data_IF_955324148144
#
_entry.id   IF_955324148144
#
_cell.length_a   1.000
_cell.length_b   1.000
_cell.length_c   1.000
_cell.angle_alpha   90.00
_cell.angle_beta   90.00
_cell.angle_gamma   90.00
#
_symmetry.space_group_name_H-M   'P 1'
#
loop_
_entity.id
_entity.type
_entity.pdbx_description
1 polymer ?
#
# COMPACT_ATOMS: atom_id res chain seq x y z
N UNK A 1 -26.91 20.06 -9.63
CA UNK A 1 -25.08 19.97 -9.91
C UNK A 1 -24.78 18.73 -9.06
N UNK A 2 -24.83 17.64 -9.40
CA UNK A 2 -24.28 16.38 -8.80
C UNK A 2 -22.73 16.73 -8.20
N UNK A 3 -22.22 16.73 -6.94
CA UNK A 3 -20.97 16.65 -6.24
C UNK A 3 -20.45 15.87 -6.75
N UNK A 4 -19.62 15.75 -8.09
CA UNK A 4 -18.95 14.93 -8.69
C UNK A 4 -17.65 14.80 -7.77
N UNK A 5 -17.29 13.97 -7.27
CA UNK A 5 -15.79 13.66 -6.24
C UNK A 5 -14.92 13.70 -8.02
N UNK A 6 -13.26 14.46 -7.46
CA UNK A 6 -12.74 14.60 -8.76
C UNK A 6 -11.32 13.98 -8.30
N UNK A 7 -10.22 13.67 -9.03
CA UNK A 7 -9.08 13.68 -8.70
C UNK A 7 -8.58 14.99 -8.24
N UNK A 8 -9.13 16.10 -8.22
CA UNK A 8 -7.90 17.50 -7.68
C UNK A 8 -8.65 17.16 -6.24
N UNK A 9 -9.80 17.07 -5.50
CA UNK A 9 -10.29 16.42 -4.55
C UNK A 9 -9.22 15.61 -4.04
N UNK A 10 -8.94 14.59 -4.52
CA UNK A 10 -7.82 13.45 -3.65
C UNK A 10 -6.55 14.52 -3.65
N UNK A 11 -6.12 14.85 -4.89
CA UNK A 11 -4.57 15.18 -4.38
C UNK A 11 -4.51 16.34 -3.77
N UNK A 12 -5.57 17.07 -2.84
CA UNK A 12 -5.48 17.70 -2.01
C UNK A 12 -4.84 17.27 -0.51
N UNK A 13 -5.72 15.98 -0.15
CA UNK A 13 -5.38 15.04 0.99
C UNK A 13 -4.15 14.36 1.38
N UNK A 14 -3.61 14.48 2.03
CA UNK A 14 -2.62 13.57 2.74
C UNK A 14 -2.88 12.24 3.43
N UNK A 15 -2.66 10.81 3.06
CA UNK A 15 -1.11 10.84 2.08
C UNK A 15 -1.42 10.92 0.39
N UNK A 16 -2.46 10.73 0.08
CA UNK A 16 -2.88 10.57 -1.07
C UNK A 16 -2.46 11.74 -2.37
N UNK A 17 -1.99 12.92 -1.81
CA UNK A 17 -1.63 13.63 -2.52
C UNK A 17 0.01 13.49 -3.22
N UNK A 18 0.69 12.49 -2.59
CA UNK A 18 1.92 11.87 -3.13
C UNK A 18 1.29 10.97 -4.92
N UNK A 19 -0.13 10.71 -5.01
CA UNK A 19 0.11 9.65 -5.72
C UNK A 19 0.01 10.61 -7.52
N UNK A 20 0.28 9.84 -8.55
CA UNK A 20 -0.06 10.41 -9.66
C UNK A 20 -0.97 9.91 -10.45
N UNK A 21 -1.56 10.99 -11.41
CA UNK A 21 -3.05 11.15 -11.68
C UNK A 21 -3.48 9.43 -12.11
N UNK A 22 -2.63 8.55 -12.53
CA UNK A 22 -3.07 7.21 -12.69
C UNK A 22 -3.97 6.38 -11.80
N UNK A 23 -2.93 6.57 -10.32
CA UNK A 23 -3.05 6.09 -9.22
C UNK A 23 -4.32 7.00 -8.36
N UNK A 24 -4.48 7.46 -8.81
CA UNK A 24 -5.57 9.09 -8.08
C UNK A 24 -6.86 8.33 -8.75
N UNK A 25 -7.39 8.28 -9.93
CA UNK A 25 -8.12 7.90 -10.84
C UNK A 25 -8.94 6.47 -10.40
N UNK A 26 -7.91 5.56 -9.83
CA UNK A 26 -8.23 4.62 -9.93
C UNK A 26 -8.66 4.42 -8.11
N UNK A 27 -7.63 5.18 -7.16
CA UNK A 27 -8.50 5.24 -5.93
C UNK A 27 -10.03 6.11 -5.98
N UNK A 28 -9.97 7.03 -7.10
CA UNK A 28 -11.50 7.13 -6.90
C UNK A 28 -12.49 6.26 -6.88
N UNK A 29 -12.59 5.18 -7.63
CA UNK A 29 -13.42 4.09 -7.89
C UNK A 29 -13.66 2.82 -6.63
N UNK A 30 -12.82 3.05 -5.51
CA UNK A 30 -12.77 3.13 -4.34
C UNK A 30 -13.03 4.09 -2.95
N UNK A 31 -13.30 5.11 -3.16
CA UNK A 31 -13.84 5.97 -2.43
C UNK A 31 -15.15 6.06 -2.27
N UNK A 32 -15.74 6.31 -0.97
CA UNK A 32 -16.75 7.04 -1.25
C UNK A 32 -17.13 8.32 -0.71
N UNK A 33 -18.10 9.03 -1.24
CA UNK A 33 -18.51 10.87 -0.82
C UNK A 33 -19.98 10.57 -0.38
N UNK A 34 -20.25 10.67 1.04
CA UNK A 34 -20.79 10.95 2.45
C UNK A 34 -21.31 12.38 2.63
N UNK A 35 -22.95 12.41 2.19
CA UNK A 35 -22.73 13.63 3.00
C UNK A 35 -23.91 13.66 3.99
N UNK A 36 -23.50 14.54 5.04
CA UNK A 36 -23.96 14.36 6.26
C UNK A 36 -25.02 16.26 6.31
N UNK A 37 -26.17 15.91 7.41
CA UNK A 37 -27.18 17.17 7.18
C UNK A 37 -26.28 18.11 8.38
N UNK A 38 -26.58 19.08 8.46
CA UNK A 38 -26.19 19.89 9.73
C UNK A 38 -27.00 19.68 10.75
N UNK A 39 -25.80 19.47 11.73
CA UNK A 39 -26.53 18.91 13.31
C UNK A 39 -26.25 17.31 13.86
N UNK A 40 -26.37 17.06 12.36
CA UNK A 40 -25.88 15.51 12.79
C UNK A 40 -24.43 14.99 13.05
N UNK A 41 -24.26 14.01 14.18
CA UNK A 41 -22.72 13.10 13.50
C UNK A 41 -22.68 12.46 13.26
N UNK A 42 -21.72 12.90 12.30
CA UNK A 42 -21.36 11.94 10.83
C UNK A 42 -20.64 10.55 11.48
N UNK A 43 -20.35 10.34 12.43
CA UNK A 43 -19.62 8.95 13.16
C UNK A 43 -20.19 8.06 13.90
N UNK A 44 -21.40 8.59 14.41
CA UNK A 44 -22.80 7.70 15.06
C UNK A 44 -23.06 6.36 14.14
N UNK A 45 -23.09 5.39 14.33
CA UNK A 45 -22.97 4.67 13.80
C UNK A 45 -22.48 3.82 12.07
N UNK A 46 -21.31 5.02 12.09
CA UNK A 46 -20.31 4.60 11.20
C UNK A 46 -19.43 4.69 11.93
N UNK A 47 -18.55 3.95 12.43
CA UNK A 47 -17.39 4.76 13.31
C UNK A 47 -15.78 4.37 12.49
N UNK A 48 -14.92 5.14 12.84
CA UNK A 48 -13.82 5.62 11.66
C UNK A 48 -12.81 4.00 11.88
N UNK A 49 -12.67 2.89 12.25
CA UNK A 49 -12.25 2.01 12.48
C UNK A 49 -12.07 1.42 11.26
N UNK A 50 -10.91 1.22 10.60
CA UNK A 50 -10.78 0.55 8.95
C UNK A 50 -10.68 1.64 8.24
N UNK A 51 -11.16 3.05 8.69
CA UNK A 51 -11.44 3.95 7.30
C UNK A 51 -10.69 5.20 7.44
N UNK A 52 -10.02 5.70 6.56
CA UNK A 52 -9.36 6.71 6.26
C UNK A 52 -10.56 8.06 6.11
N UNK A 53 -10.97 8.71 6.47
CA UNK A 53 -11.91 9.65 6.84
C UNK A 53 -11.57 11.77 6.28
N UNK A 54 -12.58 12.04 5.29
CA UNK A 54 -11.66 13.37 4.74
C UNK A 54 -12.96 14.17 5.56
N UNK A 55 -12.82 15.57 5.61
CA UNK A 55 -13.63 16.73 5.30
C UNK A 55 -13.11 17.07 3.90
N UNK A 56 -14.29 17.28 3.03
CA UNK A 56 -14.25 18.03 1.17
C UNK A 56 -14.97 18.55 1.58
N UNK A 57 -16.12 19.26 2.37
CA UNK A 57 -17.11 20.03 2.59
C UNK A 57 -17.42 20.50 3.66
N UNK A 58 -17.74 21.38 3.75
CA UNK A 58 -18.97 21.99 5.08
C UNK A 58 -17.09 22.74 6.15
N UNK A 59 -17.96 22.45 7.22
CA UNK A 59 -17.57 22.60 8.78
C UNK A 59 -17.94 21.27 9.48
N UNK A 60 -17.11 21.12 10.40
CA UNK A 60 -17.42 19.93 11.23
C UNK A 60 -16.81 20.02 12.81
N UNK A 61 -17.33 20.18 13.59
CA UNK A 61 -17.12 20.49 15.53
C UNK A 61 -16.93 18.75 15.78
N UNK A 62 -15.57 18.46 16.48
CA UNK A 62 -15.08 17.70 16.68
C UNK A 62 -14.49 17.93 17.95
N UNK A 63 -14.81 17.35 19.56
CA UNK A 63 -15.23 16.63 20.47
C UNK A 63 -14.04 15.28 20.98
N UNK A 64 -13.48 15.96 21.42
CA UNK A 64 -12.08 14.46 22.04
C UNK A 64 -12.39 14.09 23.63
N UNK A 65 -11.96 13.19 23.66
CA UNK A 65 -12.07 12.52 25.04
C UNK A 65 -11.70 13.49 26.14
N UNK A 66 -10.74 13.98 25.79
CA UNK A 66 -10.17 15.19 26.48
C UNK A 66 -10.66 16.72 27.04
N UNK A 67 -12.02 16.62 25.88
CA UNK A 67 -12.53 17.94 26.26
C UNK A 67 -12.82 18.96 25.37
N UNK A 68 -11.30 18.30 24.22
CA UNK A 68 -10.78 19.37 23.36
C UNK A 68 -11.70 20.09 22.50
N UNK A 69 -12.10 21.20 22.33
CA UNK A 69 -13.86 21.28 20.46
C UNK A 69 -12.61 21.73 19.36
N UNK A 70 -12.20 20.79 18.65
CA UNK A 70 -11.90 21.32 17.06
C UNK A 70 -12.77 21.58 16.48
N UNK A 71 -12.50 23.27 15.51
CA UNK A 71 -13.40 23.55 14.38
C UNK A 71 -12.78 22.96 13.38
N UNK A 72 -13.33 21.69 12.73
CA UNK A 72 -12.12 21.58 11.45
C UNK A 72 -13.09 22.20 10.14
N UNK A 73 -12.39 22.81 9.36
CA UNK A 73 -12.80 23.69 8.37
C UNK A 73 -12.60 22.77 6.50
N UNK A 74 -13.48 22.47 5.43
CA UNK A 74 -12.93 21.73 4.34
C UNK A 74 -11.47 22.45 3.71
N UNK A 75 -11.27 23.88 3.90
CA UNK A 75 -10.29 24.82 3.35
C UNK A 75 -9.26 24.43 4.51
N UNK A 76 -8.98 24.14 5.59
CA UNK A 76 -8.10 23.96 6.58
C UNK A 76 -6.96 22.55 6.64
N UNK A 77 -5.71 23.09 6.99
CA UNK A 77 -5.35 22.06 7.45
C UNK A 77 -5.68 20.92 7.40
N UNK A 78 -6.56 20.74 8.18
CA UNK A 78 -6.86 19.92 9.22
C UNK A 78 -7.93 19.01 8.63
N UNK A 79 -8.60 19.55 7.36
CA UNK A 79 -9.41 18.89 6.40
C UNK A 79 -8.27 18.19 5.63
N UNK A 80 -7.07 18.31 5.40
CA UNK A 80 -6.27 17.47 4.42
C UNK A 80 -5.56 16.36 5.15
N UNK A 81 -5.95 15.86 6.27
CA UNK A 81 -5.62 14.79 6.95
C UNK A 81 -6.79 13.83 7.28
N UNK A 82 -6.42 12.91 7.21
CA UNK A 82 -7.63 11.91 8.34
C UNK A 82 -8.21 12.29 9.13
N UNK A 83 -9.60 12.47 9.55
CA UNK A 83 -10.11 12.81 10.50
C UNK A 83 -10.27 11.54 11.84
N UNK A 84 -10.06 11.91 12.68
CA UNK A 84 -10.06 10.52 13.81
C UNK A 84 -8.74 10.01 14.08
N UNK A 85 -7.81 10.04 13.00
CA UNK A 85 -6.45 9.43 13.45
C UNK A 85 -5.03 10.20 14.05
N UNK A 86 -6.05 11.39 15.14
CA UNK A 86 -5.04 11.81 16.09
C UNK A 86 -5.78 11.46 17.50
N UNK A 87 -5.28 11.18 18.36
CA UNK A 87 -5.63 11.36 19.92
C UNK A 87 -5.80 12.63 20.43
N UNK A 88 -6.56 13.15 21.37
CA UNK A 88 -7.63 11.93 22.18
C UNK A 88 -8.62 11.13 21.48
N UNK A 89 -9.31 10.21 21.32
CA UNK A 89 -10.34 9.54 20.84
C UNK A 89 -11.46 10.49 20.40
N UNK A 90 -12.03 10.60 19.30
CA UNK A 90 -13.60 11.48 19.13
C UNK A 90 -14.40 10.95 20.00
N UNK A 91 -15.17 11.63 20.76
CA UNK A 91 -16.12 11.53 21.53
C UNK A 91 -17.82 11.64 20.93
N UNK A 92 -17.78 13.09 20.37
CA UNK A 92 -18.91 13.17 19.48
C UNK A 92 -18.19 14.21 18.56
N UNK A 93 -19.15 14.30 17.39
CA UNK A 93 -18.81 15.52 15.81
C UNK A 93 -20.24 15.82 15.52
N UNK A 94 -20.04 16.88 15.17
CA UNK A 94 -21.32 17.64 14.88
C UNK A 94 -21.17 18.34 13.81
N UNK A 95 -21.78 18.19 12.47
CA UNK A 95 -21.76 18.79 11.54
C UNK A 95 -22.72 20.54 11.36
N UNK A 96 -21.40 21.40 11.60
CA UNK A 96 -22.16 22.70 11.71
C UNK A 96 -22.87 23.06 10.65
N UNK A 97 -22.76 22.78 9.27
CA UNK A 97 -23.22 23.30 8.28
C UNK A 97 -23.38 22.07 7.64
N UNK A 98 -23.97 21.70 6.28
CA UNK A 98 -24.01 20.61 4.93
C UNK A 98 -22.14 20.17 5.08
N UNK A 99 -22.44 19.16 5.09
CA UNK A 99 -20.83 18.50 5.13
C UNK A 99 -20.43 17.58 4.32
N UNK A 100 -19.28 17.13 3.39
CA UNK A 100 -19.09 16.12 2.38
C UNK A 100 -17.75 15.56 3.25
N UNK A 101 -17.85 14.05 3.36
CA UNK A 101 -17.07 13.57 3.74
C UNK A 101 -16.56 12.01 2.68
N UNK A 102 -14.79 12.05 2.47
CA UNK A 102 -14.76 11.04 1.32
C UNK A 102 -14.38 9.98 2.54
N UNK A 103 -14.17 8.66 2.63
CA UNK A 103 -13.83 7.52 3.24
C UNK A 103 -13.26 6.78 1.74
N UNK A 104 -11.96 6.28 2.61
CA UNK A 104 -11.20 5.18 2.19
C UNK A 104 -10.88 4.10 3.10
N UNK A 105 -11.06 2.95 2.76
CA UNK A 105 -10.31 1.67 3.15
C UNK A 105 -8.77 2.14 3.77
N UNK A 106 -8.38 2.34 4.55
CA UNK A 106 -6.74 2.60 5.40
C UNK A 106 -6.09 1.52 4.60
N UNK A 107 -6.52 0.20 4.94
CA UNK A 107 -5.67 -0.67 3.94
C UNK A 107 -5.28 -0.75 2.85
N UNK A 108 -6.18 -0.63 2.00
CA UNK A 108 -6.09 -0.38 0.50
C UNK A 108 -5.35 1.19 0.20
N UNK A 109 -5.65 1.81 1.19
CA UNK A 109 -4.68 3.55 0.96
C UNK A 109 -3.12 3.18 1.53
N UNK A 110 -2.84 2.22 2.23
CA UNK A 110 -1.47 2.27 3.15
C UNK A 110 -0.74 1.27 2.17
N UNK A 111 -1.47 0.11 1.90
CA UNK A 111 -1.04 -0.81 1.05
C UNK A 111 -0.58 0.39 -0.70
N UNK A 112 -1.57 0.94 -1.52
CA UNK A 112 -1.49 1.86 -2.53
C UNK A 112 0.01 2.84 -2.03
N UNK A 113 0.06 3.73 -0.81
CA UNK A 113 0.78 4.34 -0.33
C UNK A 113 2.17 3.99 -0.71
N UNK A 114 2.62 2.83 0.09
CA UNK A 114 3.62 1.74 0.46
C UNK A 114 4.22 1.56 -1.25
N UNK A 115 3.57 1.15 -2.15
CA UNK A 115 4.11 0.57 -3.38
C UNK A 115 3.76 1.74 -4.44
N UNK A 116 3.35 2.68 -4.26
CA UNK A 116 3.87 4.07 -5.03
C UNK A 116 5.02 4.43 -4.81
N UNK A 117 5.61 4.25 -3.40
CA UNK A 117 6.83 5.27 -3.10
C UNK A 117 7.64 4.38 -3.19
N UNK A 118 7.45 3.08 -3.39
CA UNK A 118 8.48 2.10 -4.24
C UNK A 118 8.79 2.63 -5.63
N UNK A 119 8.02 2.89 -6.26
CA UNK A 119 7.99 2.91 -7.84
C UNK A 119 8.20 3.98 -8.34
N UNK A 120 8.53 5.29 -7.54
CA UNK A 120 9.27 6.91 -7.56
C UNK A 120 11.16 6.89 -7.26
N UNK A 121 11.70 5.59 -7.27
CA UNK A 121 12.57 5.39 -7.22
C UNK A 121 13.60 5.70 -8.25
N UNK A 122 14.07 7.00 -8.31
CA UNK A 122 14.51 7.05 -9.42
C UNK A 122 16.23 7.33 -10.09
N UNK A 123 16.87 6.74 -9.08
CA UNK A 123 18.49 6.81 -8.44
C UNK A 123 18.87 5.56 -8.11
N UNK A 124 18.41 5.02 -8.06
CA UNK A 124 19.24 3.40 -8.36
C UNK A 124 20.39 3.43 -9.69
N UNK A 125 21.81 4.18 -9.28
CA UNK A 125 22.77 3.87 -10.52
C UNK A 125 22.41 1.97 -10.74
N UNK A 126 22.03 1.87 -11.87
CA UNK A 126 22.18 0.65 -12.37
C UNK A 126 23.48 0.64 -13.16
N UNK A 127 24.67 -0.50 -12.77
CA UNK A 127 25.59 -0.22 -13.55
C UNK A 127 25.31 -0.60 -14.76
N UNK A 128 25.34 0.96 -15.68
CA UNK A 128 25.25 0.24 -17.42
C UNK A 128 24.36 -0.69 -17.55
N UNK A 129 23.31 -1.00 -17.45
CA UNK A 129 22.38 -1.75 -18.09
C UNK A 129 21.02 -1.15 -18.34
N UNK A 130 20.92 -0.84 -19.88
CA UNK A 130 19.87 -0.79 -21.18
C UNK A 130 18.46 0.22 -20.64
N UNK A 131 18.53 1.38 -21.28
CA UNK A 131 17.52 2.29 -21.63
C UNK A 131 15.82 1.72 -21.33
N UNK A 132 16.05 0.53 -20.87
CA UNK A 132 14.36 -0.28 -21.09
C UNK A 132 14.17 -0.55 -19.93
N UNK A 133 14.76 -0.17 -18.27
CA UNK A 133 14.34 -0.30 -17.28
C UNK A 133 13.27 -0.07 -16.30
N UNK A 134 13.81 1.73 -16.64
CA UNK A 134 12.59 2.48 -16.35
C UNK A 134 11.31 2.34 -16.61
N UNK A 135 11.42 2.42 -17.96
CA UNK A 135 9.94 2.28 -18.63
C UNK A 135 9.28 0.42 -18.54
N UNK A 136 9.67 -0.15 -18.35
CA UNK A 136 9.41 -1.86 -17.73
C UNK A 136 8.90 -1.46 -16.14
N UNK A 137 9.66 -0.58 -15.49
CA UNK A 137 9.07 -0.88 -13.97
C UNK A 137 8.01 0.25 -14.17
N UNK A 138 7.96 1.33 -14.93
CA UNK A 138 6.40 2.02 -15.05
C UNK A 138 5.54 1.44 -15.68
N UNK A 139 5.88 0.86 -16.72
CA UNK A 139 4.77 0.14 -16.99
C UNK A 139 3.96 -0.89 -16.35
N UNK A 140 4.97 -1.76 -15.42
CA UNK A 140 4.49 -2.71 -14.57
C UNK A 140 3.76 -1.98 -13.39
N UNK A 141 4.20 -0.91 -12.81
CA UNK A 141 3.32 0.33 -11.66
C UNK A 141 1.99 0.74 -12.27
N UNK A 142 1.91 0.76 -13.42
CA UNK A 142 0.86 1.06 -13.91
C UNK A 142 0.09 -0.37 -14.70
N UNK A 143 0.67 -1.40 -14.17
CA UNK A 143 -0.25 -2.66 -14.56
C UNK A 143 -1.44 -3.00 -14.02
N UNK A 144 -2.06 -3.72 -14.22
CA UNK A 144 -3.06 -4.16 -13.36
C UNK A 144 -2.65 -5.23 -12.34
N UNK A 145 -1.48 -5.37 -12.11
CA UNK A 145 -1.20 -5.87 -11.12
C UNK A 145 -1.28 -5.60 -9.55
N UNK A 146 -0.82 -3.66 -9.69
CA UNK A 146 -0.99 -3.21 -8.87
C UNK A 146 -2.24 -2.50 -8.38
N UNK A 147 -3.03 -3.01 -9.26
CA UNK A 147 -4.31 -2.44 -9.07
C UNK A 147 -5.15 -2.17 -7.70
N UNK A 148 -5.61 -1.44 -7.32
CA UNK A 148 -6.52 -1.47 -6.22
C UNK A 148 -7.76 -2.69 -6.16
N UNK A 149 -7.58 -3.60 -7.12
CA UNK A 149 -8.72 -4.93 -7.13
C UNK A 149 -7.31 -5.72 -6.68
N UNK A 150 -6.76 -5.65 -7.01
CA UNK A 150 -5.51 -6.86 -7.01
C UNK A 150 -4.81 -6.88 -5.23
N UNK A 151 -4.83 -5.68 -4.94
CA UNK A 151 -4.05 -5.15 -3.98
C UNK A 151 -4.67 -5.36 -2.76
N UNK A 152 -6.42 -5.78 -2.64
CA UNK A 152 -6.91 -6.13 -1.96
C UNK A 152 -7.23 -7.46 -1.78
N UNK A 153 -7.27 -8.33 -3.18
CA UNK A 153 -7.13 -9.98 -3.29
C UNK A 153 -7.05 -10.92 -3.91
N UNK A 154 -5.65 -10.27 -4.14
CA UNK A 154 -4.29 -11.12 -5.07
C UNK A 154 -3.74 -12.11 -3.52
N UNK A 155 -2.74 -13.18 -3.88
CA UNK A 155 -1.65 -13.22 -2.68
C UNK A 155 -0.40 -11.63 -3.00
N UNK A 156 -0.51 -11.18 -3.66
CA UNK A 156 0.28 -9.90 -3.64
C UNK A 156 -0.34 -9.12 -3.04
N UNK A 157 -1.61 -8.74 -2.28
CA UNK A 157 -2.11 -8.22 -1.00
C UNK A 157 -0.92 -7.98 0.34
N UNK A 158 -0.85 -9.66 0.26
CA UNK A 158 -0.11 -10.03 1.70
C UNK A 158 1.52 -10.03 1.34
N UNK A 159 2.09 -9.40 0.00
CA UNK A 159 3.72 -9.22 -0.05
C UNK A 159 4.49 -8.64 1.04
N UNK A 160 4.91 -8.67 1.62
CA UNK A 160 5.63 -8.05 2.73
C UNK A 160 6.37 -6.93 2.08
N UNK A 161 5.92 -5.63 2.32
CA UNK A 161 6.74 -4.57 1.64
C UNK A 161 8.36 -4.28 1.41
N UNK A 162 8.43 -4.54 2.21
CA UNK A 162 10.35 -5.08 2.16
C UNK A 162 10.71 -5.76 0.91
N UNK A 163 9.69 -7.00 0.33
CA UNK A 163 10.17 -7.55 -1.11
C UNK A 163 9.63 -6.86 -2.60
N UNK A 164 9.04 -6.00 -2.42
CA UNK A 164 8.71 -5.01 -3.46
C UNK A 164 9.13 -4.79 -4.25
N UNK A 165 10.46 -4.42 -4.05
CA UNK A 165 11.49 -3.88 -4.78
C UNK A 165 12.62 -5.24 -5.55
N UNK A 166 12.24 -6.25 -4.54
CA UNK A 166 12.80 -7.22 -5.30
C UNK A 166 11.74 -8.15 -6.15
N UNK A 167 10.70 -8.20 -6.24
CA UNK A 167 9.52 -8.40 -6.84
C UNK A 167 9.82 -7.69 -8.71
N UNK A 168 9.81 -6.34 -8.36
CA UNK A 168 9.92 -5.36 -9.65
C UNK A 168 11.12 -6.10 -10.39
N UNK A 169 12.26 -6.56 -9.93
CA UNK A 169 13.58 -6.75 -10.82
C UNK A 169 13.36 -8.31 -10.81
N UNK A 170 12.37 -9.21 -10.63
CA UNK A 170 12.70 -10.43 -10.92
C UNK A 170 11.11 -10.78 -12.08
N UNK A 171 10.16 -10.02 -11.91
CA UNK A 171 8.92 -10.24 -12.60
C UNK A 171 9.37 -10.13 -14.57
N UNK A 172 9.49 -11.03 -15.20
CA UNK A 172 9.21 -11.13 -16.76
C UNK A 172 7.73 -10.83 -17.46
N UNK A 173 8.03 -9.78 -18.40
CA UNK A 173 6.57 -9.49 -19.03
C UNK A 173 6.74 -10.56 -20.36
N UNK A 174 5.55 -10.75 -20.85
CA UNK A 174 5.80 -11.89 -21.71
C UNK A 174 4.59 -11.24 -22.73
N UNK A 175 4.57 -11.72 -24.09
CA UNK A 175 3.21 -11.50 -24.84
C UNK A 175 2.50 -12.91 -24.69
N UNK A 176 0.99 -12.79 -25.05
CA UNK A 176 0.31 -14.32 -25.47
C UNK A 176 -0.47 -13.92 -26.43
N UNK A 177 -0.71 -15.30 -27.26
CA UNK A 177 -1.36 -14.75 -28.67
C UNK A 177 -2.51 -15.47 -28.08
N UNK A 178 -4.43 -15.18 -29.32
CA UNK A 178 -4.84 -15.68 -28.83
C UNK A 178 -4.84 -17.38 -29.25
N UNK A 179 -5.68 -18.21 -28.28
CA UNK A 179 -5.72 -19.56 -27.76
C UNK A 179 -4.71 -20.49 -27.41
N UNK A 180 -3.19 -19.45 -27.32
CA UNK A 180 -2.03 -19.70 -26.94
C UNK A 180 -2.50 -20.82 -25.12
N UNK A 181 -2.11 -21.82 -24.93
CA UNK A 181 -2.06 -22.83 -24.07
C UNK A 181 -0.69 -22.18 -22.75
N UNK A 182 -1.07 -21.49 -21.75
CA UNK A 182 -0.12 -20.79 -20.86
C UNK A 182 0.36 -21.96 -19.84
N UNK A 183 -1.02 -22.44 -19.43
CA UNK A 183 -0.69 -23.57 -18.54
C UNK A 183 -1.27 -24.78 -18.92
N UNK A 184 -0.81 -25.97 -19.16
CA UNK A 184 -1.65 -27.09 -19.47
C UNK A 184 -1.83 -28.09 -17.99
N UNK A 185 -2.89 -28.56 -17.95
CA UNK A 185 -3.30 -29.77 -16.26
C UNK A 185 -2.57 -30.75 -16.42
N UNK A 186 -1.80 -30.70 -15.17
CA UNK A 186 -1.01 -32.19 -15.06
C UNK A 186 0.34 -31.56 -15.17
N UNK A 187 0.88 -29.98 -15.60
CA UNK A 187 2.47 -29.91 -15.54
C UNK A 187 2.59 -29.47 -13.96
N UNK A 188 4.04 -29.28 -13.96
CA UNK A 188 4.51 -28.96 -12.77
C UNK A 188 4.14 -27.60 -12.91
N UNK A 189 4.17 -27.16 -11.42
CA UNK A 189 4.15 -25.66 -11.29
C UNK A 189 5.58 -24.64 -11.03
N UNK A 190 5.81 -24.24 -12.28
CA UNK A 190 7.01 -23.40 -12.48
C UNK A 190 6.81 -21.81 -12.21
N UNK A 191 5.88 -21.18 -12.76
CA UNK A 191 5.41 -19.92 -12.97
C UNK A 191 4.37 -19.29 -12.15
N UNK A 192 3.99 -18.22 -11.51
CA UNK A 192 2.97 -17.27 -11.24
C UNK A 192 2.40 -16.23 -12.67
N UNK A 193 1.15 -16.42 -12.91
CA UNK A 193 1.00 -15.34 -13.86
C UNK A 193 -0.22 -13.99 -13.66
N UNK A 194 -0.14 -13.32 -13.89
CA UNK A 194 -0.97 -12.18 -13.82
C UNK A 194 -1.60 -11.62 -15.46
N UNK A 195 -2.74 -11.65 -15.98
CA UNK A 195 -3.00 -10.75 -17.50
C UNK A 195 -2.91 -9.46 -17.04
N UNK A 196 -1.89 -9.30 -17.71
CA UNK A 196 -2.16 -7.16 -18.30
C UNK A 196 -2.87 -6.60 -18.80
N UNK A 197 -3.21 -7.63 -20.07
CA UNK A 197 -3.94 -7.30 -20.75
C UNK A 197 -4.40 -8.55 -21.77
N UNK A 198 -6.16 -8.85 -22.20
CA UNK A 198 -6.23 -9.74 -22.75
C UNK A 198 -7.47 -10.62 -21.82
N UNK A 199 -7.50 -11.79 -22.28
CA UNK A 199 -8.53 -12.28 -21.73
C UNK A 199 -7.90 -14.27 -21.46
N UNK A 200 -8.45 -15.10 -20.85
CA UNK A 200 -7.94 -16.25 -21.03
C UNK A 200 -9.22 -17.14 -19.85
N UNK A 201 -8.92 -18.34 -20.16
CA UNK A 201 -9.94 -19.02 -20.00
C UNK A 201 -9.48 -20.69 -19.32
N UNK A 202 -10.12 -21.06 -17.95
CA UNK A 202 -9.84 -22.04 -17.26
C UNK A 202 -10.45 -22.73 -17.71
N UNK A 203 -10.10 -24.04 -17.80
CA UNK A 203 -10.81 -25.33 -18.09
C UNK A 203 -10.01 -26.93 -17.37
N UNK A 204 -10.78 -27.61 -16.83
CA UNK A 204 -10.49 -29.19 -16.53
C UNK A 204 -10.47 -29.69 -17.11
N UNK A 205 -10.38 -31.01 -17.03
CA UNK A 205 -10.64 -32.15 -18.51
C UNK A 205 -11.21 -33.37 -17.14
N UNK A 206 -12.75 -33.40 -17.51
CA UNK A 206 -13.56 -34.26 -16.38
C UNK A 206 -13.96 -35.00 -17.30
N UNK A 207 -13.68 -36.83 -16.52
CA UNK A 207 -14.63 -37.69 -17.68
C UNK A 207 -14.63 -37.55 -18.91
N UNK A 208 -13.64 -37.39 -19.17
CA UNK A 208 -13.20 -36.72 -21.04
C UNK A 208 -13.89 -35.67 -21.53
N UNK A 209 -14.07 -34.65 -21.05
CA UNK A 209 -15.04 -33.27 -20.90
C UNK A 209 -14.71 -31.98 -20.70
N UNK A 210 -14.56 -30.85 -21.39
CA UNK A 210 -13.74 -30.01 -21.22
C UNK A 210 -14.69 -29.01 -20.04
N UNK A 211 -14.69 -28.86 -18.81
CA UNK A 211 -15.73 -28.34 -18.17
C UNK A 211 -14.55 -26.43 -17.72
N UNK A 212 -15.49 -25.57 -18.36
CA UNK A 212 -14.68 -24.27 -17.99
C UNK A 212 -15.21 -23.97 -16.54
N UNK A 213 -14.42 -23.20 -15.81
CA UNK A 213 -13.82 -23.39 -14.54
C UNK A 213 -14.38 -21.84 -14.51
N UNK A 214 -13.90 -20.81 -15.46
CA UNK A 214 -13.44 -19.48 -15.08
C UNK A 214 -13.00 -18.80 -16.27
N UNK A 215 -13.38 -17.62 -16.55
CA UNK A 215 -13.14 -16.83 -17.59
C UNK A 215 -12.25 -15.45 -16.96
N UNK A 216 -11.08 -15.36 -17.11
CA UNK A 216 -9.94 -14.17 -16.48
C UNK A 216 -10.03 -13.11 -17.42
N UNK A 217 -9.83 -12.01 -17.16
CA UNK A 217 -9.60 -10.52 -17.58
C UNK A 217 -8.47 -9.91 -17.28
N UNK A 218 -8.11 -9.10 -17.64
CA UNK A 218 -6.99 -8.07 -17.54
C UNK A 218 -7.34 -7.85 -15.90
N UNK A 219 -6.02 -7.80 -15.25
CA UNK A 219 -5.71 -8.34 -13.45
C UNK A 219 -6.07 -9.04 -12.86
N UNK A 220 -6.42 -10.55 -13.49
CA UNK A 220 -6.39 -11.38 -12.52
C UNK A 220 -5.39 -12.20 -12.56
N UNK A 221 -5.31 -13.35 -11.75
CA UNK A 221 -4.17 -13.60 -11.92
C UNK A 221 -4.14 -15.10 -11.86
N UNK A 222 -3.33 -16.11 -11.90
CA UNK A 222 -3.87 -17.40 -12.34
C UNK A 222 -1.80 -18.26 -12.22
N UNK A 223 -2.21 -19.76 -11.37
CA UNK A 223 -1.18 -20.82 -11.14
C UNK A 223 -0.39 -20.63 -9.95
N UNK A 224 -0.94 -19.55 -9.60
CA UNK A 224 -0.49 -19.38 -7.93
C UNK A 224 -0.28 -20.74 -6.57
N UNK A 225 -1.55 -21.72 -7.35
CA UNK A 225 -2.29 -22.85 -6.27
C UNK A 225 -0.85 -23.97 -6.26
N UNK A 226 -0.89 -23.62 -7.42
CA UNK A 226 0.68 -25.51 -7.63
C UNK A 226 1.63 -24.84 -7.24
N UNK A 227 2.25 -23.54 -6.84
CA UNK A 227 3.42 -23.49 -6.38
C UNK A 227 3.14 -23.39 -5.05
N UNK A 228 2.08 -22.94 -4.80
CA UNK A 228 1.70 -23.02 -2.64
C UNK A 228 1.62 -24.60 -2.03
N UNK A 229 0.98 -25.19 -3.17
CA UNK A 229 0.77 -26.79 -2.37
C UNK A 229 1.25 -28.00 -3.06
N UNK A 230 2.82 -27.44 -3.25
CA UNK A 230 3.84 -27.98 -4.12
C UNK A 230 2.83 -28.93 -5.11
N UNK A 231 2.30 -28.81 -5.76
CA UNK A 231 1.09 -29.93 -6.74
C UNK A 231 1.05 -29.21 -7.64
N UNK A 232 0.75 -30.59 -9.12
CA UNK A 232 0.69 -30.71 -10.08
C UNK A 232 -0.34 -29.12 -10.83
N UNK A 233 -0.22 -28.72 -11.76
CA UNK A 233 -1.45 -27.85 -12.61
C UNK A 233 -2.86 -28.56 -12.19
N UNK A 234 -3.39 -27.62 -11.52
CA UNK A 234 -4.73 -27.91 -11.68
C UNK A 234 -5.81 -28.24 -13.34
N UNK A 235 -5.40 -27.31 -13.24
CA UNK A 235 -6.68 -27.21 -14.38
C UNK A 235 -5.55 -26.38 -16.19
N UNK A 236 -6.08 -26.15 -17.27
CA UNK A 236 -5.29 -25.91 -17.88
C UNK A 236 -5.75 -24.75 -18.45
N UNK A 237 -4.97 -23.52 -18.79
CA UNK A 237 -5.35 -21.46 -19.27
C UNK A 237 -5.18 -21.77 -20.16
N UNK A 238 -6.13 -20.97 -21.06
CA UNK A 238 -5.82 -20.97 -22.40
C UNK A 238 -6.30 -19.55 -22.79
N UNK A 239 -5.51 -18.69 -23.79
CA UNK A 239 -5.98 -17.26 -23.96
C UNK A 239 -7.08 -16.85 -24.97
N UNK A 240 -7.79 -16.14 -24.89
CA UNK A 240 -8.88 -16.17 -25.64
C UNK A 240 -8.89 -15.27 -26.42
N UNK A 241 -7.54 -14.16 -26.05
CA UNK A 241 -7.38 -12.66 -27.26
C UNK A 241 -5.93 -12.58 -26.81
N UNK A 242 -5.35 -12.11 -28.09
CA UNK A 242 -4.05 -11.79 -27.63
C UNK A 242 -4.04 -10.60 -26.46
N UNK A 243 -2.76 -11.00 -25.86
CA UNK A 243 -2.51 -10.15 -24.25
C UNK A 243 -1.43 -9.99 -24.29
N UNK A 244 -0.87 -9.45 -23.03
CA UNK A 244 0.85 -9.42 -22.27
C UNK A 244 0.01 -10.05 -20.54
N UNK A 245 0.83 -10.86 -20.29
CA UNK A 245 1.59 -11.46 -19.04
C UNK A 245 2.32 -10.89 -18.49
N UNK A 246 2.38 -11.07 -17.37
CA UNK A 246 3.38 -11.13 -16.47
C UNK A 246 3.61 -12.18 -15.74
N UNK A 247 4.81 -12.80 -15.37
CA UNK A 247 5.08 -14.12 -14.42
C UNK A 247 6.32 -13.99 -14.11
N UNK A 248 6.35 -14.94 -13.05
CA UNK A 248 7.30 -14.93 -11.84
C UNK A 248 7.51 -16.45 -11.51
N UNK A 249 8.81 -16.67 -11.45
CA UNK A 249 9.17 -17.87 -10.83
C UNK A 249 8.54 -18.31 -10.22
N UNK A 250 8.75 -19.65 -9.57
CA UNK A 250 8.45 -20.65 -8.39
C UNK A 250 9.20 -20.14 -7.30
N UNK A 251 11.07 -20.06 -7.49
CA UNK A 251 11.40 -20.23 -6.51
C UNK A 251 11.26 -18.53 -5.99
N UNK A 252 11.47 -17.34 -6.93
CA UNK A 252 11.05 -16.10 -7.16
C UNK A 252 9.88 -15.55 -5.64
N UNK A 253 8.61 -16.38 -6.38
CA UNK A 253 7.14 -16.37 -5.85
C UNK A 253 7.76 -16.77 -4.56
N UNK A 254 7.82 -17.51 -4.02
CA UNK A 254 8.27 -18.32 -2.75
C UNK A 254 8.97 -17.30 -1.83
N UNK A 255 10.49 -17.05 -2.35
CA UNK A 255 11.14 -16.05 -1.41
C UNK A 255 10.82 -14.87 -1.33
N UNK A 256 9.30 -14.12 -1.84
CA UNK A 256 8.96 -12.78 -2.28
C UNK A 256 7.37 -13.09 -1.40
N UNK A 257 7.26 -14.13 -1.12
CA UNK A 257 5.94 -14.08 -0.30
C UNK A 257 6.17 -14.66 1.75
N UNK A 258 7.85 -14.67 1.70
CA UNK A 258 7.91 -14.99 2.57
C UNK A 258 8.60 -13.38 3.58
N UNK A 259 7.63 -13.29 5.04
CA UNK A 259 8.27 -12.41 5.14
C UNK A 259 9.78 -12.61 5.88
N UNK A 260 10.53 -10.98 5.59
CA UNK A 260 11.74 -10.93 5.87
C UNK A 260 12.15 -10.87 7.61
N UNK A 261 12.79 -11.43 8.00
CA UNK A 261 13.35 -11.76 9.67
C UNK A 261 13.54 -10.55 9.61
N UNK A 262 12.73 -9.40 10.52
CA UNK A 262 12.88 -7.87 11.18
C UNK A 262 12.61 -8.59 12.15
N UNK A 263 13.37 -7.30 13.53
CA UNK A 263 13.00 -7.28 14.90
C UNK A 263 11.40 -6.69 15.11
N UNK A 264 10.85 -6.81 14.97
CA UNK A 264 9.54 -6.13 15.73
C UNK A 264 9.95 -5.71 17.06
N UNK A 265 9.24 -4.83 17.39
CA UNK A 265 9.84 -4.11 18.82
C UNK A 265 8.57 -3.07 19.26
N UNK A 266 7.68 -3.22 20.73
CA UNK A 266 6.26 -2.79 20.55
C UNK A 266 7.01 -1.35 21.22
N UNK A 267 6.12 -0.47 21.24
CA UNK A 267 6.30 0.90 22.03
C UNK A 267 7.20 0.99 23.21
N UNK A 268 6.88 0.79 24.19
CA UNK A 268 7.62 0.61 25.70
C UNK A 268 9.04 0.27 25.51
N UNK A 269 8.94 -0.89 24.79
CA UNK A 269 10.37 -0.80 24.37
C UNK A 269 11.22 -0.61 23.55
N UNK A 270 10.94 0.11 22.49
CA UNK A 270 11.27 1.29 21.94
C UNK A 270 11.45 2.35 22.22
N UNK A 271 10.70 2.70 23.39
CA UNK A 271 10.93 3.88 23.85
C UNK A 271 12.50 3.59 24.79
N UNK A 272 12.56 2.27 25.77
CA UNK A 272 13.79 2.73 26.24
C UNK A 272 15.15 2.52 25.82
N UNK A 273 14.90 1.92 24.46
CA UNK A 273 16.04 2.09 23.14
C UNK A 273 16.60 3.48 23.20
N UNK A 274 15.39 4.28 22.35
CA UNK A 274 15.93 5.65 22.29
C UNK A 274 16.21 6.50 23.58
N UNK A 275 15.57 6.09 24.59
CA UNK A 275 16.32 6.88 25.91
C UNK A 275 17.53 6.23 26.17
N UNK A 276 18.08 4.80 25.55
CA UNK A 276 19.33 4.69 25.18
C UNK A 276 20.29 5.12 24.80
N UNK A 277 20.03 5.85 23.62
CA UNK A 277 20.55 6.42 22.42
C UNK A 277 20.50 6.27 21.21
N UNK A 278 19.26 4.93 21.08
CA UNK A 278 18.50 4.53 19.49
C UNK A 278 18.09 6.15 19.25
N UNK A 279 17.79 5.73 17.76
CA UNK A 279 16.99 6.81 17.10
C UNK A 279 15.54 6.60 16.54
N UNK A 280 14.66 7.19 16.75
CA UNK A 280 13.37 7.04 16.14
C UNK A 280 13.58 7.38 14.34
N UNK A 281 13.22 7.04 13.71
CA UNK A 281 13.63 7.41 12.21
C UNK A 281 12.20 7.45 11.46
N UNK A 282 11.40 8.35 11.13
CA UNK A 282 10.06 8.55 10.61
C UNK A 282 10.20 8.24 9.05
N UNK A 283 9.89 7.70 8.53
CA UNK A 283 9.87 6.89 7.12
C UNK A 283 8.71 7.49 6.26
N UNK A 284 7.98 8.31 6.78
CA UNK A 284 6.59 8.79 6.23
C UNK A 284 6.96 10.25 5.23
N UNK A 285 6.13 10.54 4.48
CA UNK A 285 6.01 11.77 3.50
C UNK A 285 6.47 13.15 4.59
N UNK A 286 7.24 14.24 4.49
CA UNK A 286 7.33 15.65 5.06
C UNK A 286 6.40 15.85 5.61
N UNK A 287 5.41 16.10 4.66
CA UNK A 287 3.63 17.14 4.80
C UNK A 287 3.33 15.57 6.36
N UNK A 288 3.11 14.57 6.07
CA UNK A 288 2.94 13.73 7.51
C UNK A 288 3.91 13.89 8.61
N UNK A 289 5.13 14.24 8.32
CA UNK A 289 5.85 14.01 9.82
C UNK A 289 5.13 15.60 10.18
N UNK A 290 5.63 16.83 9.73
CA UNK A 290 5.10 17.74 9.99
C UNK A 290 3.81 17.64 10.65
N UNK A 291 2.57 17.24 10.32
CA UNK A 291 1.34 16.90 11.19
C UNK A 291 1.76 16.20 12.54
N UNK A 292 2.04 15.11 12.59
CA UNK A 292 2.29 14.55 13.54
C UNK A 292 3.48 13.76 13.77
N UNK A 293 4.27 13.52 14.73
CA UNK A 293 5.79 12.45 14.89
C UNK A 293 6.20 12.41 16.27
N UNK A 294 6.97 11.48 16.58
CA UNK A 294 7.61 11.10 17.95
C UNK A 294 8.59 12.06 17.67
N UNK A 295 8.54 12.69 19.15
CA UNK A 295 9.73 13.78 19.65
C UNK A 295 11.01 13.59 19.45
N UNK A 296 11.92 13.72 18.69
CA UNK A 296 13.50 13.91 18.57
C UNK A 296 13.38 12.87 17.10
N UNK A 297 12.47 12.42 16.62
CA UNK A 297 12.51 11.71 15.58
C UNK A 297 12.78 12.55 14.15
N UNK A 298 13.68 11.82 13.50
CA UNK A 298 14.68 12.38 11.84
C UNK A 298 13.50 11.51 11.02
N UNK A 299 13.41 12.33 10.20
CA UNK A 299 12.57 12.32 8.98
C UNK A 299 13.47 11.78 7.36
N UNK A 300 13.46 10.35 7.07
CA UNK A 300 13.94 9.90 6.14
C UNK A 300 12.83 9.12 5.36
N UNK A 301 12.31 10.15 4.38
CA UNK A 301 10.69 9.28 3.38
C UNK A 301 11.60 8.11 3.14
N UNK A 302 10.33 6.88 3.22
CA UNK A 302 10.71 6.03 2.64
C UNK A 302 11.68 5.92 1.17
N UNK A 303 11.31 6.65 -0.28
CA UNK A 303 11.40 7.01 -1.29
C UNK A 303 13.22 7.52 -1.53
N UNK A 304 13.41 8.14 0.06
CA UNK A 304 14.54 8.45 0.17
C UNK A 304 15.81 7.68 0.71
N UNK A 305 15.09 6.50 1.60
CA UNK A 305 16.51 5.26 2.41
C UNK A 305 17.31 5.06 1.91
N UNK A 306 17.46 4.70 0.51
CA UNK A 306 18.67 4.45 -0.68
C UNK A 306 19.34 5.40 -0.63
N UNK A 307 19.10 6.44 -0.09
CA UNK A 307 20.08 7.60 -0.52
C UNK A 307 20.64 7.76 1.07
N UNK A 308 19.74 7.93 1.91
CA UNK A 308 20.56 7.70 3.69
C UNK A 308 21.23 6.65 3.45
N UNK A 309 21.50 5.47 3.18
CA UNK A 309 22.69 4.50 3.23
C UNK A 309 23.66 5.61 3.28
N UNK A 310 24.71 5.56 3.75
CA UNK A 310 26.35 6.14 4.04
C UNK A 310 26.45 7.39 4.98
N UNK A 311 24.74 8.24 4.57
CA UNK A 311 24.78 9.63 5.25
C UNK A 311 24.36 9.00 6.63
N UNK A 312 23.49 7.85 6.95
CA UNK A 312 23.35 7.41 8.37
C UNK A 312 24.41 6.72 8.82
N UNK A 313 24.46 7.04 10.69
CA UNK A 313 25.18 6.02 10.83
C UNK A 313 25.19 4.92 11.52
N UNK A 314 26.12 4.17 11.48
CA UNK A 314 25.89 2.99 11.97
C UNK A 314 26.21 2.32 12.92
N UNK A 315 26.73 3.04 13.62
CA UNK A 315 26.96 2.90 15.14
C UNK A 315 25.69 3.12 16.22
N UNK A 316 24.74 3.73 15.26
CA UNK A 316 23.70 4.44 15.54
C UNK A 316 22.37 3.38 16.12
N UNK A 317 21.82 2.70 16.83
CA UNK A 317 20.66 1.99 16.99
C UNK A 317 19.53 2.94 16.24
N UNK A 318 18.82 2.25 15.03
CA UNK A 318 17.49 2.87 14.84
C UNK A 318 16.04 2.38 15.05
N UNK A 319 15.49 2.76 15.60
CA UNK A 319 13.62 2.63 15.75
C UNK A 319 12.98 2.68 14.43
N UNK A 320 12.72 2.21 13.72
CA UNK A 320 11.73 3.08 12.03
C UNK A 320 10.54 2.52 12.16
N UNK A 321 9.94 3.70 12.12
CA UNK A 321 8.61 3.88 12.17
C UNK A 321 7.93 4.53 10.78
N UNK A 322 6.14 3.75 10.46
CA UNK A 322 5.59 5.02 9.79
C UNK A 322 4.09 4.91 10.55
N UNK A 323 2.97 4.96 9.66
CA UNK A 323 1.48 5.23 10.13
C UNK A 323 1.39 3.92 10.34
N UNK A 324 1.43 2.56 10.02
CA UNK A 324 0.54 1.77 10.54
C UNK A 324 2.11 -0.06 10.61
N UNK A 325 2.81 0.37 9.90
CA UNK A 325 4.23 -0.23 10.21
C UNK A 325 4.35 -1.06 8.60
N UNK A 326 4.20 -0.99 8.23
CA UNK A 326 4.04 -1.39 6.59
C UNK A 326 5.21 -0.88 5.55
N UNK A 327 5.63 0.61 5.59
CA UNK A 327 6.48 1.57 4.82
C UNK A 327 7.47 1.33 5.82
N UNK A 328 7.78 1.19 7.44
CA UNK A 328 8.87 1.26 7.94
C UNK A 328 9.48 -0.58 7.85
N UNK A 329 8.89 -1.57 7.54
CA UNK A 329 9.55 -2.86 7.29
C UNK A 329 9.95 -2.61 6.21
N UNK A 330 9.61 -1.97 5.19
CA UNK A 330 10.44 -2.27 4.03
C UNK A 330 11.69 -1.48 4.02
N UNK A 331 11.82 0.31 4.87
CA UNK A 331 13.01 1.34 5.05
C UNK A 331 13.94 0.05 5.89
N UNK A 332 13.43 -0.12 7.08
CA UNK A 332 14.32 -1.15 8.29
C UNK A 332 15.02 -2.68 7.26
N UNK A 333 14.04 -3.07 6.09
CA UNK A 333 14.47 -4.31 5.37
C UNK A 333 16.05 -3.80 4.44
N UNK A 334 15.67 -2.60 4.02
CA UNK A 334 16.73 -2.19 3.19
C UNK A 334 17.97 -1.41 4.24
N UNK A 335 17.45 -0.72 5.52
CA UNK A 335 18.52 -0.97 6.11
C UNK A 335 19.67 -1.54 7.35
N UNK A 336 18.98 -2.84 7.10
CA UNK A 336 19.29 -4.03 7.36
C UNK A 336 20.26 -5.10 6.89
N UNK A 337 19.47 -4.70 5.45
CA UNK A 337 20.47 -5.27 3.87
C UNK A 337 22.03 -4.32 4.31
N UNK A 338 22.14 -3.24 4.28
CA UNK A 338 23.05 -2.20 4.12
C UNK A 338 23.89 -2.28 5.51
N UNK A 339 23.87 -3.16 6.11
CA UNK A 339 23.97 -3.69 7.88
C UNK A 339 24.22 -1.90 9.46
N UNK A 340 23.07 -1.74 8.90
CA UNK A 340 23.16 -1.02 10.20
C UNK A 340 22.15 -1.66 11.24
N UNK A 341 21.86 -1.42 12.37
CA UNK A 341 20.97 -1.99 13.55
C UNK A 341 19.64 -1.36 13.40
N UNK A 342 18.65 -1.76 12.80
CA UNK A 342 17.22 -1.22 12.69
C UNK A 342 16.06 -1.93 13.45
N UNK A 343 15.55 -2.06 14.19
CA UNK A 343 14.63 -2.44 14.74
C UNK A 343 12.74 -1.91 14.01
N UNK A 344 12.32 -2.57 14.21
CA UNK A 344 10.61 -1.77 13.52
C UNK A 344 9.43 -1.59 14.43
N UNK A 345 9.05 -0.24 14.22
CA UNK A 345 8.01 -0.11 15.75
C UNK A 345 6.94 -0.80 15.37
N UNK A 346 6.29 -1.83 15.82
CA UNK A 346 5.32 -2.83 16.34
C UNK A 346 3.80 -1.86 15.70
N UNK A 347 2.96 -2.43 14.47
CA UNK A 347 1.98 -1.21 14.14
C UNK A 347 2.01 0.87 14.28
N UNK A 348 3.21 0.67 14.25
CA UNK A 348 3.54 2.47 13.72
C UNK A 348 3.12 3.17 14.80
N UNK A 349 2.83 4.83 14.43
CA UNK A 349 2.05 5.62 15.08
C UNK A 349 0.56 5.16 15.77
N UNK A 350 0.13 4.11 15.17
CA UNK A 350 -1.00 3.76 15.51
C UNK A 350 -0.86 3.25 16.41
N UNK A 351 -0.10 2.38 16.97
CA UNK A 351 -0.15 2.00 18.36
C UNK A 351 0.53 2.88 19.04
N UNK A 352 0.55 3.86 18.95
CA UNK A 352 1.31 4.86 20.07
C UNK A 352 0.29 6.08 20.66
N UNK A 353 0.47 6.08 22.06
CA UNK A 353 -0.32 7.48 22.29
C UNK A 353 -0.30 8.51 22.04
N UNK A 354 -1.32 9.58 21.13
CA UNK A 354 -1.05 10.57 20.82
C UNK A 354 -0.39 11.55 21.84
N UNK A 355 -0.57 11.54 22.80
CA UNK A 355 -0.17 12.44 24.07
C UNK A 355 1.47 12.11 24.21
N UNK A 356 2.34 11.07 23.23
CA UNK A 356 4.02 10.73 22.80
C UNK A 356 4.06 11.38 21.76
N UNK A 357 3.52 11.60 20.83
CA UNK A 357 3.12 12.47 19.81
C UNK A 357 3.74 13.94 19.47
N UNK A 358 4.68 14.83 18.71
CA UNK A 358 4.60 16.05 18.58
C UNK A 358 3.92 16.76 17.29
#
# INVERSE_FOLDING_TARGET
MQDILDIRVLAALEPISSFGPARLRELLEYCHLETVAQGLDPFKGRPLHGQSVYLVKGELEVVYADGNHVLIRADSEWARHPIGKRQPEIQAATALTRIQLLRADDDLLDQMVTWDQFAYHEDAKVPAAQEGSEAAVKRLLNSGMFSAENLSNSPFAHLPSANIGKLLNRIEVIAAWDKEIIIREGDEGDYYYLIESGRAQVARLVGGTHMVLAELKAGDVFGEEALISDSKRNATVTMKSNGVLLRLKKQDFLELMQEPLLRKTGYQEAKRKVDGGAVWLDVRHPPEYRYDKLPGAINVPLNDIRNAVGVLSKNTPYVVYCQSGRRSAAAAFILAQAGYKVDVLENGLWSIPKSEQQ
#
